data_IF_382338371743
#
_entry.id   IF_382338371743
#
_cell.length_a   1.000
_cell.length_b   1.000
_cell.length_c   1.000
_cell.angle_alpha   90.00
_cell.angle_beta   90.00
_cell.angle_gamma   90.00
#
_symmetry.space_group_name_H-M   'P 1'
#
loop_
_entity.id
_entity.type
_entity.pdbx_description
1 polymer ?
#
# COMPACT_ATOMS: atom_id res chain seq x y z
N UNK A 1 1.42 54.25 11.91
CA UNK A 1 2.49 53.16 12.34
C UNK A 1 1.28 52.01 12.11
N UNK A 2 1.68 51.07 11.30
CA UNK A 2 0.42 50.21 11.36
C UNK A 2 1.26 48.95 11.26
N UNK A 3 1.23 48.09 12.40
CA UNK A 3 2.61 47.07 12.66
C UNK A 3 1.62 45.78 11.80
N UNK A 4 2.45 45.64 10.91
CA UNK A 4 1.95 44.14 9.56
C UNK A 4 2.77 42.49 10.94
N UNK A 5 2.10 41.82 11.37
CA UNK A 5 2.31 40.93 12.19
C UNK A 5 1.69 39.92 11.19
N UNK A 6 3.00 39.58 10.18
CA UNK A 6 3.17 38.34 9.09
C UNK A 6 3.65 37.19 10.42
N UNK A 7 2.38 36.74 10.46
CA UNK A 7 2.62 35.07 11.41
C UNK A 7 2.78 34.30 10.23
N UNK A 8 4.20 33.88 9.73
CA UNK A 8 4.99 33.00 9.29
C UNK A 8 4.73 31.68 10.41
N UNK A 9 3.31 30.74 9.61
CA UNK A 9 3.29 29.45 10.08
C UNK A 9 4.46 28.34 9.74
N UNK A 10 5.31 28.58 10.09
CA UNK A 10 6.30 27.36 9.70
C UNK A 10 5.99 26.23 10.42
N UNK A 11 5.08 25.24 8.94
CA UNK A 11 4.90 23.97 9.38
C UNK A 11 5.75 23.51 10.00
N UNK A 12 5.58 22.66 11.18
CA UNK A 12 6.94 21.65 11.49
C UNK A 12 7.17 20.39 10.42
N UNK A 13 7.79 20.53 10.00
CA UNK A 13 8.25 19.41 8.96
C UNK A 13 8.32 18.05 9.20
N UNK A 14 7.32 17.15 9.39
CA UNK A 14 7.06 16.21 9.67
C UNK A 14 8.03 15.00 9.15
N UNK A 15 8.30 13.92 9.69
CA UNK A 15 9.02 13.22 8.97
C UNK A 15 8.18 12.20 8.36
N UNK A 16 8.28 11.98 6.83
CA UNK A 16 7.89 11.12 6.15
C UNK A 16 7.09 9.57 6.77
N UNK A 17 5.97 9.20 6.87
CA UNK A 17 5.75 7.83 7.70
C UNK A 17 4.98 7.23 6.85
N UNK A 18 5.37 5.83 6.49
CA UNK A 18 4.79 4.91 5.67
C UNK A 18 4.24 3.57 6.57
N UNK A 19 3.59 2.70 6.57
CA UNK A 19 3.49 1.31 7.59
C UNK A 19 2.61 0.20 6.64
N UNK A 20 2.58 -0.45 7.72
CA UNK A 20 1.70 -1.99 6.89
C UNK A 20 0.59 -1.83 7.61
N UNK A 21 -0.64 -2.35 7.06
CA UNK A 21 -2.20 -2.11 7.87
C UNK A 21 -2.42 -4.09 7.57
N UNK A 22 -2.20 -5.22 8.46
CA UNK A 22 -2.76 -6.68 8.93
C UNK A 22 -2.71 -6.64 9.99
N UNK A 23 -3.31 -7.97 10.36
CA UNK A 23 -3.18 -8.69 11.41
C UNK A 23 -3.79 -10.25 11.38
N UNK A 24 -2.47 -11.12 12.10
CA UNK A 24 -1.10 -10.65 12.62
C UNK A 24 -0.22 -10.21 12.01
N UNK A 25 0.46 -9.33 12.68
CA UNK A 25 1.44 -8.35 12.25
C UNK A 25 3.40 -9.32 12.69
N UNK A 26 2.98 -10.22 13.57
CA UNK A 26 4.13 -10.32 14.42
C UNK A 26 5.45 -11.52 13.48
N UNK A 27 5.44 -11.71 12.79
CA UNK A 27 6.26 -12.24 11.25
C UNK A 27 6.43 -11.29 10.32
N UNK A 28 6.04 -9.72 10.39
CA UNK A 28 6.04 -9.25 9.26
C UNK A 28 7.45 -8.35 9.19
N UNK A 29 8.43 -8.79 8.18
CA UNK A 29 9.29 -8.69 7.24
C UNK A 29 9.50 -6.76 7.25
N UNK A 30 8.49 -6.61 6.66
CA UNK A 30 8.17 -5.17 5.94
C UNK A 30 9.00 -4.01 6.85
N UNK A 31 8.50 -4.12 8.03
CA UNK A 31 9.15 -2.65 9.01
C UNK A 31 10.50 -2.52 9.27
N UNK A 32 11.38 -4.16 9.56
CA UNK A 32 12.88 -4.05 9.08
C UNK A 32 13.42 -4.06 7.65
N UNK A 33 12.58 -4.21 6.62
CA UNK A 33 13.66 -4.09 5.19
C UNK A 33 12.97 -2.78 4.77
N UNK A 34 12.16 -2.45 5.29
CA UNK A 34 11.63 -0.96 4.60
C UNK A 34 12.59 0.69 5.98
N UNK A 35 13.24 0.06 7.21
CA UNK A 35 13.80 0.81 7.77
C UNK A 35 15.32 0.80 6.96
N UNK A 36 16.01 -0.54 6.83
CA UNK A 36 17.24 -0.75 6.21
C UNK A 36 17.18 0.11 4.25
N UNK A 37 16.31 0.08 3.99
CA UNK A 37 16.12 0.46 2.81
C UNK A 37 15.89 1.89 2.42
N UNK A 38 15.38 2.73 3.56
CA UNK A 38 15.57 4.16 3.79
C UNK A 38 16.69 4.60 4.16
N UNK A 39 17.84 3.78 5.39
CA UNK A 39 18.96 3.79 5.48
C UNK A 39 19.82 3.94 4.46
N UNK A 40 19.75 2.93 3.63
CA UNK A 40 20.74 3.12 2.56
C UNK A 40 20.32 3.64 1.70
N UNK A 41 19.12 4.29 1.37
CA UNK A 41 18.82 5.32 0.20
C UNK A 41 18.91 6.77 1.02
N UNK A 42 19.18 7.27 1.77
CA UNK A 42 19.55 8.11 2.54
C UNK A 42 17.98 9.08 2.52
N UNK A 43 16.54 8.34 2.68
CA UNK A 43 15.11 8.38 2.64
C UNK A 43 14.72 8.84 3.98
N UNK A 44 14.71 10.32 4.11
CA UNK A 44 14.07 10.33 5.86
C UNK A 44 12.65 10.20 6.01
N UNK A 45 12.24 8.86 6.31
CA UNK A 45 11.08 8.61 6.38
C UNK A 45 11.25 7.01 7.50
N UNK A 46 9.83 7.12 8.20
CA UNK A 46 9.85 5.84 9.05
C UNK A 46 9.30 4.54 7.83
N UNK A 47 8.96 3.77 8.95
CA UNK A 47 8.16 2.66 8.58
C UNK A 47 7.65 1.72 9.57
N UNK A 48 6.33 1.82 9.44
CA UNK A 48 5.51 1.33 10.79
C UNK A 48 4.35 -0.27 10.47
N UNK A 49 4.12 -0.98 12.01
CA UNK A 49 3.43 -2.02 11.49
C UNK A 49 2.24 -1.00 12.11
N UNK A 50 0.96 -1.42 11.72
CA UNK A 50 -0.28 -0.78 12.15
C UNK A 50 -1.09 -2.20 12.26
N UNK A 51 -0.70 -2.66 13.35
CA UNK A 51 -1.66 -4.11 13.78
C UNK A 51 -2.90 -3.93 13.82
N UNK A 52 -4.19 -3.88 12.79
CA UNK A 52 -5.74 -3.71 12.85
C UNK A 52 -6.07 -5.11 13.08
N UNK A 53 -6.74 -5.63 13.48
CA UNK A 53 -7.63 -6.76 13.55
C UNK A 53 -8.96 -6.36 12.78
N UNK A 54 -9.35 -5.19 12.88
CA UNK A 54 -10.87 -3.89 12.21
C UNK A 54 -10.10 -3.29 11.99
N UNK A 55 -10.48 -2.70 10.33
CA UNK A 55 -10.65 -1.40 9.70
C UNK A 55 -11.25 -0.44 10.61
N UNK A 56 -10.63 1.09 11.20
CA UNK A 56 -10.69 1.97 11.10
C UNK A 56 -11.65 2.78 10.16
N UNK A 57 -12.58 4.14 10.50
CA UNK A 57 -12.38 4.60 9.18
C UNK A 57 -11.41 5.56 8.47
N UNK A 58 -10.15 4.83 7.70
CA UNK A 58 -9.04 5.28 7.14
C UNK A 58 -9.22 6.84 6.68
N UNK A 59 -10.17 7.42 6.46
CA UNK A 59 -10.59 8.74 6.43
C UNK A 59 -9.99 9.61 7.31
N UNK A 60 -10.90 9.17 8.19
CA UNK A 60 -10.67 10.02 10.07
C UNK A 60 -9.56 9.86 10.07
N UNK A 61 -9.13 8.29 10.36
CA UNK A 61 -7.11 7.58 10.84
C UNK A 61 -6.25 8.38 10.37
N UNK A 62 -6.17 8.66 8.91
CA UNK A 62 -5.74 9.91 8.20
C UNK A 62 -5.32 10.94 8.10
N UNK A 63 -6.31 11.85 8.52
CA UNK A 63 -6.46 13.17 9.07
C UNK A 63 -6.19 13.69 10.49
N UNK A 64 -6.04 11.87 11.17
CA UNK A 64 -5.22 12.32 12.64
C UNK A 64 -3.95 11.92 12.29
N UNK A 65 -3.52 11.48 11.12
CA UNK A 65 -1.73 11.09 10.99
C UNK A 65 -1.67 11.99 9.80
N UNK A 66 -0.76 13.41 9.50
CA UNK A 66 -0.49 14.35 8.97
C UNK A 66 0.48 13.90 8.08
N UNK A 67 1.25 12.99 9.26
CA UNK A 67 2.72 12.69 8.74
C UNK A 67 2.65 11.38 7.62
N UNK A 68 1.69 10.71 7.91
CA UNK A 68 1.66 9.62 7.24
C UNK A 68 1.08 9.62 5.50
N UNK A 69 1.83 9.08 4.73
CA UNK A 69 2.00 8.95 3.53
C UNK A 69 1.10 8.20 2.75
N UNK A 70 1.31 6.96 3.00
CA UNK A 70 0.68 5.66 2.71
C UNK A 70 1.04 4.87 3.56
N UNK A 71 0.43 3.18 2.80
CA UNK A 71 0.80 1.69 3.77
C UNK A 71 0.45 0.80 2.84
N UNK A 72 1.24 -0.17 2.84
CA UNK A 72 0.71 -1.23 2.41
C UNK A 72 -0.27 -2.47 3.46
N UNK A 73 -0.96 -2.83 2.32
CA UNK A 73 -2.42 -3.67 3.26
C UNK A 73 -1.95 -5.27 3.01
N UNK A 74 -2.12 -6.27 4.01
CA UNK A 74 -1.77 -7.57 4.11
C UNK A 74 -3.03 -8.31 4.50
N UNK A 75 -3.03 -9.66 5.17
CA UNK A 75 -4.40 -10.53 5.73
C UNK A 75 -4.72 -9.57 6.37
N UNK A 76 -5.91 -9.59 7.33
CA UNK A 76 -7.18 -9.84 6.20
C UNK A 76 -7.69 -9.07 5.58
N UNK A 77 -7.32 -7.70 5.08
CA UNK A 77 -7.76 -6.64 4.51
C UNK A 77 -7.70 -6.44 3.44
N UNK A 78 -7.19 -7.10 2.50
CA UNK A 78 -6.43 -6.56 0.87
C UNK A 78 -7.71 -6.45 0.02
N UNK A 79 -9.02 -7.17 0.41
CA UNK A 79 -10.29 -7.04 -0.10
C UNK A 79 -11.28 -6.20 0.12
N UNK A 80 -11.42 -6.50 1.63
CA UNK A 80 -12.45 -5.69 2.58
C UNK A 80 -12.06 -3.87 2.64
N UNK A 81 -10.75 -3.35 2.30
CA UNK A 81 -10.13 -2.63 2.52
C UNK A 81 -11.14 -1.02 0.91
N UNK A 82 -11.21 -1.90 0.66
CA UNK A 82 -11.36 -1.48 -1.30
C UNK A 82 -12.77 -0.62 -0.84
N UNK A 83 -13.41 -0.76 0.13
CA UNK A 83 -14.96 -0.11 0.78
C UNK A 83 -14.72 1.06 0.90
N UNK A 84 -13.46 1.24 1.66
CA UNK A 84 -12.86 2.38 2.22
C UNK A 84 -11.95 3.63 1.40
N UNK A 85 -11.82 2.84 0.01
CA UNK A 85 -10.53 3.67 -1.25
C UNK A 85 -11.54 4.67 -1.85
N UNK A 86 -11.05 5.90 -2.41
CA UNK A 86 -11.58 6.81 -3.18
C UNK A 86 -11.65 6.23 -4.53
N UNK A 87 -10.74 5.78 -5.13
CA UNK A 87 -9.95 5.31 -6.45
C UNK A 87 -9.36 4.33 -6.17
N UNK A 88 -9.48 2.99 -7.26
CA UNK A 88 -8.51 2.08 -7.34
C UNK A 88 -8.01 2.15 -8.81
N UNK A 89 -6.64 1.88 -8.86
CA UNK A 89 -5.86 1.54 -9.79
C UNK A 89 -6.33 0.79 -10.92
N UNK A 90 -6.38 0.18 -12.33
CA UNK A 90 -7.03 -0.97 -12.96
C UNK A 90 -6.57 -1.91 -12.62
N UNK A 91 -5.30 -1.81 -12.18
CA UNK A 91 -4.61 -3.50 -11.50
C UNK A 91 -5.43 -3.79 -10.10
N UNK A 92 -5.25 -2.68 -9.92
CA UNK A 92 -6.62 -3.29 -8.01
C UNK A 92 -7.88 -3.87 -8.75
N UNK A 93 -8.54 -3.16 -9.23
CA UNK A 93 -9.94 -3.13 -9.68
C UNK A 93 -10.16 -4.41 -10.84
N UNK A 94 -9.16 -4.61 -11.39
CA UNK A 94 -8.99 -6.33 -11.98
C UNK A 94 -8.59 -7.13 -11.10
N UNK A 95 -8.10 -7.08 -10.19
CA UNK A 95 -7.64 -8.03 -9.26
C UNK A 95 -8.92 -8.22 -8.15
N UNK A 96 -9.65 -7.49 -8.07
CA UNK A 96 -10.55 -7.11 -6.73
C UNK A 96 -9.41 -7.63 -4.88
N UNK A 97 -8.21 -6.53 -5.56
CA UNK A 97 -7.64 -6.84 -4.15
C UNK A 97 -6.33 -5.83 -4.66
N UNK A 98 -6.57 -4.89 -2.93
CA UNK A 98 -5.47 -3.98 -2.95
C UNK A 98 -4.31 -4.12 -1.86
N UNK A 99 -2.67 -4.02 -2.30
CA UNK A 99 -1.91 -4.21 -1.13
C UNK A 99 -1.16 -2.41 -0.79
N UNK A 100 -1.59 -1.86 -1.54
CA UNK A 100 -0.66 -0.78 -1.72
C UNK A 100 -1.76 0.48 -1.30
N UNK A 101 -1.83 1.25 -0.06
CA UNK A 101 -2.59 2.64 -0.27
C UNK A 101 -1.73 3.99 -0.37
N UNK A 102 -1.70 4.78 -1.27
CA UNK A 102 -1.93 5.83 -1.21
C UNK A 102 -2.37 7.28 -0.83
N UNK A 103 -1.80 8.23 0.18
CA UNK A 103 -2.95 9.17 0.53
C UNK A 103 -1.99 10.11 0.23
N UNK A 104 -3.35 11.10 -0.88
CA UNK A 104 -3.37 12.23 -1.33
C UNK A 104 -4.00 13.39 -0.29
N UNK A 105 -3.33 15.02 -0.11
CA UNK A 105 -3.98 15.30 0.53
C UNK A 105 -3.75 16.90 -0.17
N UNK A 106 -5.12 17.61 -0.83
CA UNK A 106 -5.38 18.67 -1.11
C UNK A 106 -4.92 19.93 -0.52
N UNK A 107 -4.57 21.07 -1.48
CA UNK A 107 -4.30 22.11 -0.55
C UNK A 107 -5.63 22.95 0.34
N UNK A 108 -6.63 22.81 0.43
CA UNK A 108 -7.75 22.43 1.07
C UNK A 108 -8.60 21.33 2.18
N UNK A 109 -7.29 20.93 2.02
CA UNK A 109 -7.31 19.70 3.85
C UNK A 109 -7.84 18.47 3.09
N UNK A 110 -9.04 18.20 1.98
CA UNK A 110 -9.21 17.05 1.65
C UNK A 110 -7.98 16.08 1.76
N UNK A 111 -8.70 14.69 1.91
CA UNK A 111 -7.79 13.71 2.01
C UNK A 111 -8.22 12.38 1.34
N UNK A 112 -7.60 11.82 0.31
CA UNK A 112 -7.90 10.43 -0.61
C UNK A 112 -7.30 9.46 -0.44
N UNK A 113 -7.64 8.23 -0.92
CA UNK A 113 -7.77 7.18 -0.40
C UNK A 113 -7.28 6.93 -1.49
N UNK A 114 -6.07 5.93 -2.32
CA UNK A 114 -5.81 5.41 -3.77
C UNK A 114 -5.12 4.09 -3.75
N UNK A 115 -5.73 3.22 -4.09
CA UNK A 115 -5.71 1.59 -3.98
C UNK A 115 -5.35 1.34 -4.69
N UNK A 116 -4.06 0.38 -4.83
CA UNK A 116 -2.95 -0.24 -6.07
C UNK A 116 -2.87 -1.29 -5.17
N UNK A 117 -2.67 -2.52 -6.78
CA UNK A 117 -2.24 -3.57 -6.42
C UNK A 117 -0.43 -3.82 -7.21
N UNK A 118 0.48 -4.29 -6.36
CA UNK A 118 1.51 -4.44 -6.97
C UNK A 118 2.31 -5.70 -6.75
N UNK A 119 1.51 -6.95 -6.18
CA UNK A 119 1.73 -7.94 -6.00
C UNK A 119 1.63 -8.79 -7.28
N UNK A 120 1.07 -8.71 -8.11
CA UNK A 120 0.91 -9.64 -9.56
C UNK A 120 1.86 -8.89 -10.24
N UNK A 121 2.92 -7.76 -10.15
CA UNK A 121 4.20 -7.55 -10.83
C UNK A 121 5.20 -7.78 -10.28
N UNK A 122 5.42 -8.03 -8.71
CA UNK A 122 6.28 -8.87 -8.16
C UNK A 122 6.69 -10.48 -8.45
N UNK A 123 4.99 -10.97 -8.48
CA UNK A 123 5.06 -12.49 -9.20
C UNK A 123 5.40 -12.63 -10.54
N UNK A 124 5.07 -11.87 -11.63
CA UNK A 124 5.84 -11.71 -13.03
C UNK A 124 7.08 -11.98 -12.84
N UNK A 125 7.41 -10.42 -12.21
CA UNK A 125 9.13 -11.14 -12.43
C UNK A 125 9.80 -11.68 -11.37
N UNK A 126 8.98 -12.29 -10.31
CA UNK A 126 9.93 -13.41 -9.62
C UNK A 126 9.68 -15.04 -10.36
N UNK A 127 8.55 -15.12 -11.33
CA UNK A 127 8.39 -16.14 -11.80
C UNK A 127 9.06 -16.28 -13.26
N UNK A 128 9.72 -14.70 -13.97
CA UNK A 128 9.98 -15.16 -15.02
C UNK A 128 11.17 -15.47 -15.69
N UNK A 129 11.82 -15.59 -14.96
CA UNK A 129 13.51 -16.41 -14.77
C UNK A 129 13.44 -17.69 -14.95
N UNK A 130 12.34 -18.23 -13.89
CA UNK A 130 12.24 -19.77 -14.02
C UNK A 130 10.83 -20.52 -14.59
N UNK A 131 10.33 -19.71 -15.64
CA UNK A 131 9.42 -19.87 -16.32
C UNK A 131 9.63 -20.56 -18.04
N UNK A 132 9.14 -21.97 -17.79
CA UNK A 132 9.62 -22.57 -19.37
C UNK A 132 8.77 -22.34 -20.36
N UNK A 133 9.29 -22.28 -21.33
CA UNK A 133 8.14 -22.34 -22.74
C UNK A 133 7.01 -22.78 -22.75
N UNK A 134 7.11 -24.41 -22.55
CA UNK A 134 6.32 -25.24 -22.55
C UNK A 134 5.00 -25.47 -21.32
N UNK A 135 4.73 -24.33 -19.89
CA UNK A 135 4.03 -24.11 -19.64
C UNK A 135 3.19 -23.64 -20.01
N UNK A 136 1.81 -23.63 -19.67
CA UNK A 136 0.87 -23.38 -20.33
C UNK A 136 -0.54 -23.34 -19.12
N UNK A 137 -0.29 -24.09 -18.15
CA UNK A 137 -1.40 -24.18 -17.24
C UNK A 137 -0.49 -24.15 -15.33
N UNK A 138 -1.49 -23.50 -15.22
CA UNK A 138 -1.09 -23.66 -13.14
C UNK A 138 -2.22 -23.91 -12.63
N UNK A 139 -2.10 -24.15 -11.16
CA UNK A 139 -2.90 -24.74 -10.23
C UNK A 139 -2.65 -23.39 -9.02
N UNK A 140 -3.74 -22.88 -8.94
CA UNK A 140 -3.66 -21.81 -7.65
C UNK A 140 -4.64 -22.19 -6.63
N UNK A 141 -3.88 -22.28 -5.27
CA UNK A 141 -4.67 -23.38 -3.75
C UNK A 141 -5.06 -21.72 -3.60
N UNK A 142 -5.54 -21.29 -3.15
CA UNK A 142 -6.13 -19.97 -2.39
C UNK A 142 -7.29 -19.25 -3.60
N UNK A 143 -8.21 -18.79 -2.04
CA UNK A 143 -9.13 -17.77 -2.76
C UNK A 143 -9.14 -16.06 -2.02
N UNK A 144 -7.82 -15.51 -1.42
CA UNK A 144 -7.43 -14.66 -0.65
C UNK A 144 -7.05 -13.25 -1.67
N UNK A 145 -6.30 -12.45 -1.37
CA UNK A 145 -6.08 -11.08 -2.03
C UNK A 145 -4.75 -11.57 -3.00
N UNK A 146 -3.78 -12.33 -2.50
CA UNK A 146 -3.13 -12.72 -3.19
C UNK A 146 -3.15 -14.08 -4.07
N UNK A 147 -4.36 -14.97 -3.98
CA UNK A 147 -4.22 -15.67 -4.74
C UNK A 147 -4.73 -14.84 -6.58
N UNK A 148 -5.66 -14.30 -5.90
CA UNK A 148 -6.46 -13.20 -7.36
C UNK A 148 -5.14 -12.32 -7.82
N UNK A 149 -3.98 -11.98 -7.49
CA UNK A 149 -3.37 -11.06 -8.42
C UNK A 149 -2.30 -12.13 -8.75
N UNK A 150 -2.09 -13.86 -8.09
CA UNK A 150 -1.30 -14.42 -9.13
C UNK A 150 -1.86 -15.24 -9.98
N UNK A 151 -3.30 -15.31 -10.00
CA UNK A 151 -4.33 -15.46 -11.22
C UNK A 151 -4.14 -14.37 -11.94
N UNK A 152 -4.52 -12.93 -12.10
CA UNK A 152 -4.09 -11.82 -13.25
C UNK A 152 -2.54 -12.21 -13.41
N UNK A 153 -1.90 -12.31 -13.05
CA UNK A 153 -0.53 -12.42 -13.35
C UNK A 153 -0.15 -13.49 -14.07
N UNK A 154 -0.75 -14.49 -14.05
CA UNK A 154 -0.87 -15.78 -14.77
C UNK A 154 -0.84 -15.63 -16.25
N UNK A 155 -2.15 -14.94 -15.99
CA UNK A 155 -3.51 -15.04 -17.01
C UNK A 155 -2.33 -13.65 -18.11
N UNK A 156 -1.70 -12.74 -17.56
CA UNK A 156 -1.03 -11.81 -18.73
C UNK A 156 0.61 -12.83 -18.87
N UNK A 157 1.02 -13.39 -18.54
CA UNK A 157 1.84 -14.59 -18.75
C UNK A 157 1.06 -15.26 -20.01
N UNK A 158 -0.05 -15.87 -20.32
CA UNK A 158 -0.50 -16.25 -21.22
C UNK A 158 -0.86 -18.32 -20.55
N UNK A 159 -0.49 -18.13 -19.26
CA UNK A 159 -1.08 -19.49 -18.26
C UNK A 159 -2.36 -19.24 -17.97
N UNK A 160 -3.07 -20.74 -17.79
CA UNK A 160 -4.22 -20.42 -17.94
C UNK A 160 -4.49 -21.95 -16.85
#
# INVERSE_FOLDING_TARGET
MAHSLSSSFQGAAFVDVYGLIGFPLGHSFSAKYFAEKFACENIEANYENFEMEQLPDLHQWAMTRPDLRGFNVTIPHKQTIIAQLDALSPAASEIGAVNVVRIVRSDDGEVRLLGDNSDWVGFIESLRPLLRPDIQRALVLGTGGASRAVIVALRKLGIH
#
